data_IF_441333306319
#
_entry.id   IF_441333306319
#
_cell.length_a   1.000
_cell.length_b   1.000
_cell.length_c   1.000
_cell.angle_alpha   90.00
_cell.angle_beta   90.00
_cell.angle_gamma   90.00
#
_symmetry.space_group_name_H-M   'P 1'
#
loop_
_entity.id
_entity.type
_entity.pdbx_description
1 polymer ?
#
# COMPACT_ATOMS: atom_id res chain seq x y z
N UNK A 1 -6.71 57.96 17.16
CA UNK A 1 -5.93 57.52 16.75
C UNK A 1 -4.88 55.74 17.62
N UNK A 2 -5.14 54.83 17.28
CA UNK A 2 -4.37 53.86 16.14
C UNK A 2 -3.09 53.52 16.85
N UNK A 3 -2.45 53.03 17.25
CA UNK A 3 -2.20 51.27 16.79
C UNK A 3 -2.17 50.94 18.17
N UNK A 4 -2.90 49.47 18.21
CA UNK A 4 -3.05 48.25 18.62
C UNK A 4 -1.43 47.95 18.60
N UNK A 5 -0.89 47.79 19.73
CA UNK A 5 0.21 46.40 20.07
C UNK A 5 -0.62 45.36 19.19
N UNK A 6 0.40 44.94 18.27
CA UNK A 6 -0.33 43.68 17.44
C UNK A 6 0.70 42.54 18.03
N UNK A 7 0.43 42.04 19.60
CA UNK A 7 1.36 40.38 19.66
C UNK A 7 0.76 40.18 18.65
N UNK A 8 2.20 39.57 17.94
CA UNK A 8 2.53 39.01 17.08
C UNK A 8 2.81 37.54 18.00
N UNK A 9 1.21 36.70 17.97
CA UNK A 9 0.79 35.37 17.78
C UNK A 9 1.43 34.51 17.01
N UNK A 10 2.75 34.32 17.08
CA UNK A 10 3.35 33.02 16.65
C UNK A 10 2.95 32.13 16.95
N UNK A 11 1.76 31.27 16.08
CA UNK A 11 1.37 30.66 16.53
C UNK A 11 2.13 29.77 15.50
N UNK A 12 3.45 29.42 15.80
CA UNK A 12 4.25 28.08 15.67
C UNK A 12 2.84 27.01 15.67
N UNK A 13 1.65 26.90 14.62
CA UNK A 13 1.39 25.83 14.38
C UNK A 13 2.46 24.92 13.98
N UNK A 14 3.02 24.13 14.68
CA UNK A 14 3.64 23.14 14.80
C UNK A 14 2.39 22.44 14.33
N UNK A 15 1.90 22.36 12.95
CA UNK A 15 1.10 21.34 12.58
C UNK A 15 2.32 20.42 12.29
N UNK A 16 2.19 19.24 13.35
CA UNK A 16 2.69 17.87 12.95
C UNK A 16 1.77 17.50 12.31
N UNK A 17 1.86 17.48 10.92
CA UNK A 17 1.30 16.97 10.18
C UNK A 17 0.78 15.60 10.32
N UNK A 18 -0.19 15.02 10.88
CA UNK A 18 -0.97 13.79 11.27
C UNK A 18 -0.13 13.10 10.24
N UNK A 19 0.39 11.98 10.67
CA UNK A 19 0.83 10.40 9.53
C UNK A 19 0.85 10.98 8.10
N UNK A 20 2.19 11.62 7.65
CA UNK A 20 2.78 11.20 6.40
C UNK A 20 4.05 10.65 6.53
N UNK A 21 4.09 9.04 6.36
CA UNK A 21 4.67 8.45 7.02
C UNK A 21 6.31 8.84 7.73
N UNK A 22 5.91 8.19 9.39
CA UNK A 22 7.13 7.79 9.90
C UNK A 22 8.63 7.72 8.89
N UNK A 23 9.92 7.77 9.74
CA UNK A 23 10.92 7.75 8.98
C UNK A 23 11.39 6.09 8.98
N UNK A 24 10.85 5.13 10.30
CA UNK A 24 10.70 3.90 10.38
C UNK A 24 9.35 3.27 9.61
N UNK A 25 8.80 3.52 8.77
CA UNK A 25 7.70 3.43 7.42
C UNK A 25 8.68 2.69 6.85
N UNK A 26 9.52 4.42 6.23
CA UNK A 26 10.20 4.45 5.01
C UNK A 26 11.52 3.46 4.91
N UNK A 27 11.87 3.15 5.90
CA UNK A 27 13.04 2.27 6.46
C UNK A 27 12.36 0.93 6.65
N UNK A 28 11.06 0.52 6.77
CA UNK A 28 10.89 -1.10 6.98
C UNK A 28 10.29 -1.35 5.08
N UNK A 29 10.13 -0.42 4.13
CA UNK A 29 9.51 -0.86 2.70
C UNK A 29 11.08 -0.57 2.38
N UNK A 30 12.04 0.07 2.46
CA UNK A 30 12.98 0.59 1.34
C UNK A 30 13.64 -1.07 1.55
N UNK A 31 13.91 -1.18 3.33
CA UNK A 31 14.44 -3.00 3.42
C UNK A 31 13.80 -3.77 3.19
N UNK A 32 12.37 -4.17 2.51
CA UNK A 32 11.08 -4.71 2.32
C UNK A 32 11.83 -5.11 0.70
N UNK A 33 11.98 -4.22 -0.05
CA UNK A 33 11.91 -4.36 -1.36
C UNK A 33 13.70 -4.24 -2.01
N UNK A 34 14.36 -3.99 -0.81
CA UNK A 34 15.61 -4.20 -1.58
C UNK A 34 16.12 -5.65 -0.68
N UNK A 35 15.06 -5.88 0.07
CA UNK A 35 15.59 -7.58 0.88
C UNK A 35 15.87 -8.70 -0.26
N UNK A 36 16.86 -8.98 -0.41
CA UNK A 36 17.45 -10.07 -1.06
C UNK A 36 17.65 -11.32 -0.11
N UNK A 37 17.84 -12.88 -0.13
CA UNK A 37 17.85 -14.03 0.68
C UNK A 37 19.06 -13.89 1.66
N UNK A 38 20.09 -12.64 0.95
CA UNK A 38 21.52 -12.41 1.60
C UNK A 38 21.59 -11.43 2.75
N UNK A 39 20.22 -11.15 3.04
CA UNK A 39 19.89 -9.36 3.50
C UNK A 39 18.57 -9.24 4.52
N UNK A 40 17.96 -10.66 4.65
CA UNK A 40 16.77 -10.79 5.46
C UNK A 40 16.66 -9.99 7.00
N UNK A 41 18.29 -10.16 7.34
CA UNK A 41 18.41 -10.28 8.79
C UNK A 41 18.09 -8.58 9.35
N UNK A 42 18.64 -7.69 8.56
CA UNK A 42 18.62 -6.13 8.56
C UNK A 42 16.73 -5.82 8.76
N UNK A 43 15.92 -6.84 7.51
CA UNK A 43 14.01 -6.53 7.43
C UNK A 43 13.71 -7.41 8.97
N UNK A 44 14.12 -8.17 9.25
CA UNK A 44 13.84 -8.36 10.42
C UNK A 44 14.02 -7.72 12.07
N UNK A 45 15.26 -7.28 12.07
CA UNK A 45 15.60 -6.30 12.95
C UNK A 45 14.50 -4.82 12.97
N UNK A 46 14.31 -4.12 12.05
CA UNK A 46 13.35 -2.99 11.60
C UNK A 46 11.84 -3.77 12.05
N UNK A 47 11.69 -4.80 11.77
CA UNK A 47 10.25 -5.27 12.27
C UNK A 47 10.18 -5.36 13.68
N UNK A 48 11.12 -6.14 14.45
CA UNK A 48 11.13 -5.78 15.72
C UNK A 48 11.79 -4.77 16.44
N UNK A 49 11.93 -3.93 16.04
CA UNK A 49 12.05 -2.46 16.69
C UNK A 49 10.73 -1.72 16.45
N UNK A 50 9.73 -2.11 15.76
CA UNK A 50 8.36 -1.74 15.50
C UNK A 50 7.70 -2.39 16.15
N UNK A 51 7.69 -3.23 16.87
CA UNK A 51 6.87 -4.68 17.32
C UNK A 51 7.02 -3.68 18.93
N UNK A 52 8.36 -3.37 19.13
CA UNK A 52 8.88 -3.00 20.11
C UNK A 52 8.57 -1.77 20.87
N UNK A 53 8.31 -1.13 19.64
CA UNK A 53 8.57 0.28 19.72
C UNK A 53 7.16 1.26 20.58
N UNK A 54 7.45 2.23 21.52
CA UNK A 54 6.12 3.46 21.56
C UNK A 54 5.30 3.79 20.74
N UNK A 55 4.45 3.19 20.36
CA UNK A 55 3.65 3.79 18.94
C UNK A 55 2.24 4.04 19.84
N UNK A 56 1.67 4.95 19.61
CA UNK A 56 0.09 5.31 19.35
C UNK A 56 -0.50 4.17 18.81
N UNK A 57 -1.86 3.85 19.70
CA UNK A 57 -2.92 3.11 18.54
C UNK A 57 -2.84 2.64 17.91
N UNK A 58 -3.55 3.64 17.02
CA UNK A 58 -3.85 3.88 15.43
C UNK A 58 -2.09 3.71 14.68
N UNK A 59 -1.34 4.39 15.24
CA UNK A 59 0.05 3.84 14.07
C UNK A 59 0.40 2.73 14.71
N UNK A 60 0.34 1.85 15.93
CA UNK A 60 0.76 0.14 15.99
C UNK A 60 -0.08 -0.29 15.61
N UNK A 61 -1.26 0.13 15.23
CA UNK A 61 -2.33 -0.80 14.39
C UNK A 61 -1.95 -0.74 12.71
N UNK A 62 -1.29 0.51 12.61
CA UNK A 62 -1.02 0.99 10.73
C UNK A 62 0.26 -0.44 10.50
N UNK A 63 1.57 -0.05 11.29
CA UNK A 63 2.19 -1.40 11.43
C UNK A 63 2.20 -2.36 11.58
N UNK A 64 1.05 -2.91 12.22
CA UNK A 64 0.28 -4.73 12.09
C UNK A 64 0.40 -5.04 10.97
N UNK A 65 -0.59 -4.16 10.65
CA UNK A 65 -1.54 -4.27 9.02
C UNK A 65 -0.36 -4.44 8.10
N UNK A 66 0.84 -3.32 7.78
CA UNK A 66 2.16 -3.61 6.83
C UNK A 66 2.83 -5.15 7.08
N UNK A 67 2.87 -4.96 8.45
CA UNK A 67 3.91 -6.24 8.52
C UNK A 67 2.89 -7.65 8.25
N UNK A 68 2.00 -7.69 8.37
CA UNK A 68 1.14 -8.98 8.11
C UNK A 68 1.33 -9.24 6.26
N UNK A 69 1.12 -8.06 6.07
CA UNK A 69 0.89 -7.84 4.19
C UNK A 69 2.63 -8.52 3.87
N UNK A 70 3.28 -7.92 4.49
CA UNK A 70 5.30 -8.47 3.86
C UNK A 70 5.34 -9.96 4.24
N UNK A 71 4.63 -10.47 5.46
CA UNK A 71 4.70 -11.46 5.81
C UNK A 71 3.73 -12.63 5.16
N UNK A 72 2.70 -12.73 4.54
CA UNK A 72 1.76 -13.14 3.64
C UNK A 72 2.61 -13.45 2.58
N UNK A 73 3.31 -12.65 1.95
CA UNK A 73 3.57 -12.70 0.55
C UNK A 73 5.75 -12.97 1.04
N UNK A 74 6.31 -12.47 1.69
CA UNK A 74 7.54 -13.43 2.22
C UNK A 74 7.64 -14.84 3.08
N UNK A 75 6.52 -15.39 3.01
CA UNK A 75 5.93 -16.44 3.43
C UNK A 75 4.79 -16.92 2.94
N UNK A 76 4.69 -17.89 2.21
CA UNK A 76 2.99 -18.21 0.94
C UNK A 76 2.80 -19.28 2.16
N UNK A 77 1.70 -18.84 2.61
CA UNK A 77 0.57 -20.21 3.14
C UNK A 77 -0.23 -20.60 2.23
N UNK A 78 -1.12 -21.88 2.95
CA UNK A 78 -2.75 -21.87 1.90
C UNK A 78 -3.60 -20.82 2.14
N UNK A 79 -4.29 -21.20 1.23
CA UNK A 79 -5.18 -19.93 0.71
C UNK A 79 -5.81 -19.84 2.06
N UNK A 80 -6.55 -20.44 2.89
CA UNK A 80 -7.45 -21.29 3.85
C UNK A 80 -6.72 -20.29 5.33
N UNK A 81 -5.60 -20.43 5.16
CA UNK A 81 -4.40 -19.79 6.22
C UNK A 81 -4.18 -18.65 5.79
N UNK A 82 -4.12 -18.19 4.55
CA UNK A 82 -3.94 -16.30 4.48
C UNK A 82 -5.07 -15.62 4.66
N UNK A 83 -6.19 -16.33 4.21
CA UNK A 83 -7.75 -15.49 4.45
C UNK A 83 -7.84 -15.58 5.94
N UNK A 84 -7.97 -16.38 6.22
CA UNK A 84 -8.39 -16.48 7.94
C UNK A 84 -6.94 -15.43 8.66
N UNK A 85 -5.74 -15.16 8.61
CA UNK A 85 -5.02 -14.50 9.10
C UNK A 85 -5.92 -12.57 8.66
N UNK A 86 -5.82 -12.55 7.37
CA UNK A 86 -6.55 -11.53 7.11
C UNK A 86 -7.58 -10.86 7.80
N UNK A 87 -8.69 -11.93 7.19
CA UNK A 87 -9.73 -11.63 8.13
C UNK A 87 -9.87 -11.36 9.89
N UNK A 88 -8.60 -12.41 10.52
CA UNK A 88 -8.71 -11.63 11.82
C UNK A 88 -8.44 -10.84 12.20
N UNK A 89 -7.82 -10.33 11.01
CA UNK A 89 -6.71 -8.75 11.24
C UNK A 89 -7.82 -7.53 10.97
N UNK A 90 -8.39 -8.26 9.66
CA UNK A 90 -9.63 -7.55 9.58
C UNK A 90 -10.31 -6.74 10.91
N UNK A 91 -11.00 -7.98 11.45
CA UNK A 91 -11.21 -8.09 12.80
C UNK A 91 -11.16 -7.22 14.05
N UNK A 92 -10.24 -7.12 14.03
CA UNK A 92 -9.07 -6.10 15.21
C UNK A 92 -9.12 -4.68 14.21
N UNK A 93 -9.31 -4.23 13.08
CA UNK A 93 -9.52 -2.94 12.74
C UNK A 93 -10.77 -2.71 13.22
N UNK A 94 -11.95 -3.29 13.10
CA UNK A 94 -13.10 -3.00 12.83
C UNK A 94 -13.21 -2.04 14.44
N UNK A 95 -13.29 -2.19 15.31
CA UNK A 95 -13.74 -1.13 16.36
C UNK A 95 -12.40 0.13 16.41
N UNK A 96 -11.76 0.31 15.23
CA UNK A 96 -10.71 1.95 14.98
C UNK A 96 -11.46 2.11 13.68
N UNK A 97 -12.41 1.92 12.53
CA UNK A 97 -13.01 2.70 11.84
C UNK A 97 -13.61 4.17 11.81
N UNK A 98 -13.44 4.58 12.89
CA UNK A 98 -13.77 5.81 13.14
C UNK A 98 -12.78 7.09 13.02
N UNK A 99 -11.89 5.86 13.08
CA UNK A 99 -10.09 7.23 13.31
C UNK A 99 -10.52 7.68 12.16
N UNK A 100 -10.02 8.83 11.67
CA UNK A 100 -9.64 9.86 10.79
C UNK A 100 -8.07 10.26 10.77
N UNK A 101 -7.17 8.83 10.19
CA UNK A 101 -6.05 8.69 9.74
C UNK A 101 -6.10 8.20 8.43
N UNK A 102 -5.67 8.70 7.34
CA UNK A 102 -5.27 8.61 6.17
C UNK A 102 -4.61 7.24 5.88
N UNK A 103 -3.71 7.28 6.24
CA UNK A 103 -2.20 6.29 6.62
C UNK A 103 -3.21 4.84 7.10
N UNK A 104 -3.63 5.07 8.78
CA UNK A 104 -4.48 3.65 9.11
C UNK A 104 -5.58 3.42 8.19
N UNK A 105 -6.46 3.66 7.66
CA UNK A 105 -7.47 3.57 6.61
C UNK A 105 -6.90 3.05 5.69
N UNK A 106 -5.61 3.66 4.81
CA UNK A 106 -5.29 2.67 3.84
C UNK A 106 -4.53 1.69 4.00
N UNK A 107 -4.07 1.65 5.40
CA UNK A 107 -3.56 0.27 5.40
C UNK A 107 -4.73 -0.94 5.55
N UNK A 108 -5.98 -0.93 6.59
CA UNK A 108 -6.99 -1.28 6.73
C UNK A 108 -8.02 -2.02 5.01
N UNK A 109 -7.40 -0.92 4.24
CA UNK A 109 -8.33 -0.64 2.76
C UNK A 109 -6.77 -1.83 2.38
N UNK A 110 -6.18 -1.88 2.24
CA UNK A 110 -4.58 -2.86 1.82
C UNK A 110 -5.19 -3.75 2.28
N UNK A 111 -5.13 -4.37 3.33
CA UNK A 111 -5.49 -6.01 4.54
C UNK A 111 -6.52 -6.22 3.77
N UNK A 112 -8.20 -5.64 3.28
CA UNK A 112 -8.89 -6.06 2.72
C UNK A 112 -9.01 -6.18 1.38
N UNK A 113 -8.33 -5.40 0.39
CA UNK A 113 -7.88 -5.79 -1.05
C UNK A 113 -7.11 -7.15 -1.15
N UNK A 114 -5.71 -7.16 -0.02
CA UNK A 114 -5.37 -8.51 -0.21
C UNK A 114 -6.35 -9.58 0.55
N UNK A 115 -7.27 -9.58 0.87
CA UNK A 115 -7.77 -10.74 1.53
C UNK A 115 -8.81 -11.05 0.29
N UNK A 116 -8.99 -10.26 -0.85
CA UNK A 116 -10.02 -10.58 -2.05
C UNK A 116 -9.15 -12.01 -2.91
N UNK A 117 -7.62 -11.67 -3.19
CA UNK A 117 -7.02 -13.14 -3.85
C UNK A 117 -7.22 -14.83 -2.98
N UNK A 118 -8.10 -14.74 -1.49
CA UNK A 118 -8.14 -15.60 -1.06
C UNK A 118 -9.27 -15.71 -0.63
N UNK A 119 -10.25 -14.96 -1.27
CA UNK A 119 -11.80 -14.80 -0.69
C UNK A 119 -12.90 -15.98 -2.07
N UNK A 120 -14.41 -15.95 -1.64
CA UNK A 120 -14.83 -16.34 -2.61
C UNK A 120 -15.40 -15.10 -3.03
N UNK A 121 -16.18 -15.22 -4.21
CA UNK A 121 -17.05 -14.38 -5.45
C UNK A 121 -17.70 -13.41 -4.30
N UNK A 122 -18.71 -14.08 -3.26
CA UNK A 122 -19.46 -13.03 -2.65
C UNK A 122 -18.71 -11.92 -1.39
N UNK A 123 -17.57 -12.71 -1.21
CA UNK A 123 -16.71 -11.57 -0.08
C UNK A 123 -15.61 -10.92 -1.44
N UNK A 124 -15.45 -11.14 -2.29
CA UNK A 124 -14.68 -10.35 -3.25
C UNK A 124 -15.92 -8.89 -3.41
N UNK A 125 -17.13 -9.29 -3.79
CA UNK A 125 -17.99 -8.03 -4.01
C UNK A 125 -17.83 -7.11 -2.82
N UNK A 126 -18.21 -7.42 -1.57
CA UNK A 126 -18.07 -7.17 0.17
C UNK A 126 -16.74 -6.51 0.43
N UNK A 127 -15.79 -6.88 -0.17
CA UNK A 127 -14.64 -6.68 0.80
C UNK A 127 -14.02 -5.62 -0.58
N UNK A 128 -14.13 -5.48 -1.90
CA UNK A 128 -13.79 -4.61 -3.01
C UNK A 128 -14.67 -3.49 -2.68
N UNK A 129 -15.76 -3.51 -2.31
CA UNK A 129 -16.83 -2.10 -2.22
C UNK A 129 -16.48 -1.53 -0.60
N UNK A 130 -16.00 -2.20 0.08
CA UNK A 130 -15.56 -2.02 1.67
C UNK A 130 -14.22 -0.70 1.35
N UNK A 131 -12.96 -1.62 0.78
CA UNK A 131 -12.04 -1.30 0.77
C UNK A 131 -11.87 0.10 -0.36
N UNK A 132 -12.72 0.22 -1.50
CA UNK A 132 -12.69 0.95 -2.17
C UNK A 132 -13.43 2.32 -1.45
N UNK A 133 -14.51 2.39 -0.62
CA UNK A 133 -14.90 3.39 0.50
C UNK A 133 -14.17 4.25 1.13
N UNK A 134 -12.93 2.95 2.01
CA UNK A 134 -12.13 3.30 3.46
C UNK A 134 -10.62 4.25 2.31
N UNK A 135 -10.18 3.75 0.62
CA UNK A 135 -9.78 4.48 0.51
C UNK A 135 -9.85 5.68 -0.32
N UNK A 136 -11.56 6.06 -0.82
CA UNK A 136 -12.31 6.98 -0.97
C UNK A 136 -11.94 8.40 0.60
N UNK A 137 -12.20 7.49 1.56
CA UNK A 137 -12.04 8.22 2.70
C UNK A 137 -11.05 8.76 3.39
N UNK A 138 -9.80 7.99 3.09
CA UNK A 138 -8.47 8.58 3.20
C UNK A 138 -8.12 9.81 2.32
N UNK A 139 -8.38 9.47 0.94
CA UNK A 139 -8.32 10.81 -0.20
C UNK A 139 -8.75 11.98 0.39
N UNK A 140 -10.05 11.65 0.71
CA UNK A 140 -10.94 13.17 1.47
C UNK A 140 -10.46 13.96 2.97
N UNK A 141 -9.47 12.89 3.19
CA UNK A 141 -8.20 13.84 3.92
C UNK A 141 -7.06 14.45 3.49
N UNK A 142 -6.65 13.69 2.60
CA UNK A 142 -5.74 14.32 1.77
C UNK A 142 -5.57 13.54 0.50
N UNK A 143 -5.93 14.21 -0.80
CA UNK A 143 -6.03 13.84 -2.10
C UNK A 143 -4.87 13.59 -2.70
N UNK A 144 -3.93 13.73 -2.50
CA UNK A 144 -2.63 13.09 -2.82
C UNK A 144 -1.79 12.37 -2.19
N UNK A 145 -2.75 11.22 -0.92
CA UNK A 145 -2.03 10.37 -0.35
C UNK A 145 -1.38 9.04 -1.20
N UNK A 146 -0.36 9.12 -1.15
CA UNK A 146 0.42 7.90 -1.91
C UNK A 146 -0.14 6.80 -2.04
N UNK A 147 -0.43 6.17 -0.88
CA UNK A 147 -0.79 4.48 -0.96
C UNK A 147 -2.36 4.48 -0.93
N UNK A 148 -3.50 5.44 -0.59
CA UNK A 148 -4.75 5.72 -1.15
C UNK A 148 -4.22 5.45 -2.44
N UNK A 149 -4.10 6.26 -3.07
CA UNK A 149 -3.62 6.64 -4.93
C UNK A 149 -3.43 5.21 -5.17
N UNK A 150 -2.10 4.50 -5.13
CA UNK A 150 -1.57 3.14 -5.41
C UNK A 150 -2.71 2.14 -5.16
N UNK A 151 -3.72 1.91 -3.72
CA UNK A 151 -4.17 0.79 -3.05
C UNK A 151 -5.81 1.22 -4.30
N UNK A 152 -6.04 2.07 -4.21
CA UNK A 152 -7.33 2.42 -4.87
C UNK A 152 -6.83 2.10 -6.32
N UNK A 153 -5.81 2.47 -7.24
CA UNK A 153 -5.78 2.17 -8.37
C UNK A 153 -5.30 0.60 -8.69
N UNK A 154 -4.87 -0.03 -8.03
CA UNK A 154 -4.87 -1.77 -8.03
C UNK A 154 -6.13 -2.27 -7.92
N UNK A 155 -7.02 -1.53 -6.50
CA UNK A 155 -8.08 -2.07 -6.63
C UNK A 155 -9.12 -2.30 -8.13
N UNK A 156 -9.03 -0.79 -8.52
CA UNK A 156 -9.75 -0.74 -9.56
C UNK A 156 -9.38 -1.21 -11.05
N UNK A 157 -7.70 -1.88 -11.13
CA UNK A 157 -7.51 -2.34 -12.48
C UNK A 157 -7.89 -3.88 -12.20
N UNK A 158 -8.34 -4.21 -10.92
CA UNK A 158 -8.44 -5.64 -10.43
C UNK A 158 -9.35 -6.35 -10.44
N UNK A 159 -10.59 -4.89 -10.52
CA UNK A 159 -12.02 -5.72 -9.86
C UNK A 159 -13.23 -5.25 -11.25
N UNK A 160 -13.77 -6.25 -11.75
CA UNK A 160 -14.68 -6.01 -12.86
C UNK A 160 -15.75 -4.81 -13.12
N UNK A 161 -15.36 -4.73 -14.73
CA UNK A 161 -16.37 -3.73 -15.27
C UNK A 161 -17.09 -2.98 -14.55
N UNK A 162 -18.17 -3.86 -14.65
CA UNK A 162 -19.59 -3.57 -13.58
C UNK A 162 -19.25 -3.31 -12.26
N UNK A 163 -18.87 -3.26 -11.73
CA UNK A 163 -18.45 -2.45 -10.00
C UNK A 163 -17.92 -1.17 -10.54
N UNK A 164 -17.43 -0.92 -11.42
CA UNK A 164 -16.86 0.20 -11.63
C UNK A 164 -14.86 -0.04 -11.97
N UNK A 165 -14.60 -0.89 -11.93
CA UNK A 165 -12.70 -1.54 -12.22
C UNK A 165 -12.66 -0.98 -14.03
N UNK A 166 -11.54 -1.73 -13.75
CA UNK A 166 -10.78 -2.05 -15.10
C UNK A 166 -9.65 -1.09 -15.40
N UNK A 167 -8.74 -1.44 -16.53
CA UNK A 167 -7.36 -1.00 -16.47
C UNK A 167 -7.67 0.68 -16.74
N UNK A 168 -8.18 0.78 -17.85
CA UNK A 168 -9.05 2.41 -18.35
C UNK A 168 -9.10 3.25 -16.78
N UNK A 169 -9.89 3.01 -16.36
CA UNK A 169 -10.02 3.83 -15.23
C UNK A 169 -8.84 4.02 -13.92
N UNK A 170 -8.29 2.89 -13.58
CA UNK A 170 -7.26 2.72 -12.95
C UNK A 170 -6.21 3.61 -13.47
N UNK A 171 -5.82 3.30 -15.03
CA UNK A 171 -4.43 4.62 -15.10
C UNK A 171 -4.03 6.48 -14.56
N UNK A 172 -5.23 6.41 -14.55
CA UNK A 172 -4.88 7.96 -14.38
C UNK A 172 -5.11 7.59 -12.62
N UNK A 173 -5.54 6.99 -11.79
CA UNK A 173 -5.16 7.11 -10.43
C UNK A 173 -3.65 6.40 -10.47
N UNK A 174 -3.18 5.64 -11.01
CA UNK A 174 -1.44 5.31 -11.17
C UNK A 174 -0.89 6.16 -11.69
N UNK A 175 -0.91 7.07 -13.04
CA UNK A 175 -0.19 8.53 -13.12
C UNK A 175 -0.20 9.51 -11.98
N UNK A 176 -1.38 9.58 -10.66
CA UNK A 176 -1.65 10.73 -9.91
C UNK A 176 -0.43 9.77 -8.92
N UNK A 177 -0.88 8.46 -8.37
CA UNK A 177 0.08 8.04 -7.48
C UNK A 177 1.49 8.44 -7.93
N UNK A 178 2.05 7.94 -9.41
CA UNK A 178 3.17 8.05 -9.66
C UNK A 178 3.52 9.60 -9.72
N UNK A 179 2.83 10.74 -9.94
CA UNK A 179 3.27 12.12 -9.60
C UNK A 179 3.57 12.31 -7.49
N UNK A 180 2.69 11.31 -7.05
CA UNK A 180 3.16 11.80 -5.58
C UNK A 180 3.89 10.61 -4.46
N UNK A 181 4.78 9.74 -5.60
CA UNK A 181 5.64 8.83 -4.96
C UNK A 181 6.98 10.05 -4.97
N UNK A 182 7.28 10.12 -3.63
CA UNK A 182 8.29 10.86 -2.96
C UNK A 182 9.30 9.87 -3.03
N UNK A 183 9.59 8.83 -2.26
CA UNK A 183 10.37 7.93 -1.61
C UNK A 183 10.82 6.47 -2.52
N UNK A 184 12.01 6.19 -2.57
CA UNK A 184 12.69 5.25 -3.45
C UNK A 184 11.74 4.10 -3.36
N UNK A 185 11.09 3.34 -2.56
CA UNK A 185 10.15 1.87 -2.15
C UNK A 185 8.68 2.67 -3.11
N UNK A 186 8.13 3.93 -2.71
CA UNK A 186 6.90 4.66 -3.22
C UNK A 186 7.18 4.35 -4.98
N UNK A 187 8.09 4.77 -5.32
CA UNK A 187 8.43 4.71 -7.15
C UNK A 187 8.85 3.65 -7.48
N UNK A 188 9.20 2.31 -6.49
CA UNK A 188 9.18 1.08 -7.35
C UNK A 188 8.23 0.55 -7.10
N UNK A 189 7.71 0.52 -6.37
CA UNK A 189 5.84 -0.35 -5.78
C UNK A 189 4.76 -0.09 -6.91
N UNK A 190 4.93 1.92 -7.26
CA UNK A 190 3.67 2.10 -8.60
C UNK A 190 4.40 1.69 -9.42
N UNK A 191 5.35 2.02 -9.68
CA UNK A 191 5.77 1.19 -10.92
C UNK A 191 5.42 -0.25 -11.35
N UNK A 192 5.94 -1.09 -10.01
CA UNK A 192 5.90 -2.26 -10.58
C UNK A 192 3.84 -2.81 -10.77
N UNK A 193 3.22 -2.15 -9.89
CA UNK A 193 1.80 -2.44 -10.07
C UNK A 193 1.49 -1.83 -11.52
N UNK A 194 2.20 -0.27 -11.72
CA UNK A 194 1.80 -0.28 -13.03
C UNK A 194 1.86 -1.39 -14.34
N UNK A 195 3.32 -1.65 -14.16
CA UNK A 195 3.52 -2.52 -15.02
C UNK A 195 2.72 -3.88 -14.92
N UNK A 196 2.40 -4.34 -13.66
CA UNK A 196 1.42 -5.74 -13.64
C UNK A 196 -0.15 -5.02 -14.11
N UNK A 197 -0.58 -3.77 -14.06
CA UNK A 197 -1.76 -3.54 -14.68
C UNK A 197 -1.53 -3.58 -16.28
N UNK A 198 -0.85 -2.88 -17.25
CA UNK A 198 -0.34 -3.57 -18.54
C UNK A 198 -0.01 -4.95 -19.26
N UNK A 199 0.97 -5.69 -17.88
CA UNK A 199 0.65 -7.39 -18.03
C UNK A 199 -0.77 -8.02 -18.08
N UNK A 200 -1.67 -7.46 -17.20
CA UNK A 200 -3.04 -7.95 -17.25
C UNK A 200 -3.73 -7.90 -18.63
N UNK A 201 -3.36 -5.76 -19.21
CA UNK A 201 -3.62 -5.85 -20.64
C UNK A 201 -3.14 -6.53 -21.55
N UNK A 202 -2.07 -7.54 -21.58
CA UNK A 202 -1.42 -7.75 -22.50
C UNK A 202 -0.83 -6.33 -23.15
N UNK A 203 -0.52 -5.44 -22.80
CA UNK A 203 0.11 -4.08 -23.41
C UNK A 203 1.69 -4.18 -23.11
N UNK A 204 2.48 -5.39 -24.16
CA UNK A 204 3.77 -5.55 -23.85
C UNK A 204 4.48 -4.07 -23.65
N UNK A 205 4.42 -3.54 -24.16
CA UNK A 205 5.35 -2.49 -24.53
C UNK A 205 5.49 -1.60 -23.19
N UNK A 206 4.41 -1.36 -22.75
CA UNK A 206 4.08 -0.86 -21.73
C UNK A 206 4.25 -0.96 -20.20
N UNK A 207 4.09 -2.67 -20.44
CA UNK A 207 4.56 -3.63 -19.13
C UNK A 207 6.30 -3.68 -19.50
N UNK A 208 6.86 -3.48 -19.94
CA UNK A 208 8.23 -3.48 -20.27
C UNK A 208 8.98 -2.37 -19.51
N UNK A 209 8.42 -1.04 -20.24
CA UNK A 209 9.08 -0.13 -19.45
C UNK A 209 8.51 -0.21 -18.63
N UNK A 210 7.57 -0.09 -17.52
CA UNK A 210 7.41 0.39 -16.46
C UNK A 210 8.02 -0.77 -15.27
N UNK A 211 8.11 -2.27 -15.69
CA UNK A 211 8.84 -3.53 -15.12
C UNK A 211 10.75 -2.97 -15.03
N UNK A 212 11.30 -2.17 -16.24
CA UNK A 212 12.80 -1.82 -16.04
C UNK A 212 12.59 -0.51 -15.35
N UNK A 213 11.57 0.35 -14.91
CA UNK A 213 11.70 1.17 -14.14
C UNK A 213 11.77 1.16 -12.21
N UNK A 214 10.47 -0.01 -12.19
CA UNK A 214 10.93 -0.95 -11.30
C UNK A 214 11.93 -1.51 -10.91
N UNK A 215 13.03 -2.35 -11.71
CA UNK A 215 14.06 -3.00 -11.37
C UNK A 215 14.99 -1.91 -11.20
N UNK A 216 15.11 -0.70 -12.25
CA UNK A 216 16.27 0.15 -12.02
C UNK A 216 16.63 0.80 -10.39
N UNK A 217 15.59 0.95 -9.56
CA UNK A 217 15.65 1.53 -8.33
C UNK A 217 16.19 -0.07 -7.45
N UNK A 218 15.38 -0.82 -7.31
CA UNK A 218 15.97 -1.74 -6.02
C UNK A 218 16.49 -3.65 -7.47
N UNK A 219 17.63 -3.25 -8.32
CA UNK A 219 18.20 -4.50 -9.21
C UNK A 219 17.99 -5.90 -8.46
N UNK A 220 18.30 -5.92 -6.93
CA UNK A 220 18.81 -7.04 -6.77
C UNK A 220 17.45 -7.72 -5.30
N UNK A 221 16.55 -7.02 -5.63
CA UNK A 221 15.16 -7.46 -4.59
C UNK A 221 14.65 -8.47 -5.02
N UNK A 222 14.94 -9.52 -3.75
CA UNK A 222 14.36 -10.89 -4.05
C UNK A 222 12.73 -10.79 -4.70
N UNK A 223 11.97 -9.73 -4.29
CA UNK A 223 10.38 -9.28 -4.40
C UNK A 223 10.11 -8.97 -6.13
N UNK A 224 11.19 -8.47 -6.27
CA UNK A 224 11.14 -8.10 -8.33
C UNK A 224 11.55 -9.31 -8.99
N UNK A 225 12.38 -9.86 -8.25
CA UNK A 225 12.85 -11.63 -9.10
C UNK A 225 11.83 -12.50 -9.59
N UNK A 226 11.25 -12.42 -7.90
CA UNK A 226 9.90 -13.27 -7.58
C UNK A 226 8.79 -12.69 -8.98
N UNK A 227 8.35 -11.49 -9.12
CA UNK A 227 7.52 -10.98 -10.05
C UNK A 227 7.74 -11.19 -11.49
N UNK A 228 9.28 -10.78 -11.76
CA UNK A 228 9.76 -11.35 -13.17
C UNK A 228 9.42 -12.98 -14.01
N UNK A 229 9.84 -13.83 -12.64
CA UNK A 229 9.86 -15.67 -12.69
C UNK A 229 8.01 -15.70 -12.79
N UNK A 230 7.20 -15.05 -12.05
CA UNK A 230 5.75 -15.64 -11.90
C UNK A 230 5.17 -14.71 -13.29
N UNK A 231 5.92 -13.21 -13.98
CA UNK A 231 5.52 -13.16 -15.28
C UNK A 231 5.93 -14.09 -16.31
N UNK A 232 6.94 -14.75 -16.54
CA UNK A 232 7.91 -15.43 -17.53
C UNK A 232 6.78 -17.03 -17.38
N UNK A 233 5.89 -17.28 -16.23
CA UNK A 233 5.02 -18.26 -16.16
C UNK A 233 3.64 -17.86 -16.53
N UNK A 234 3.54 -16.90 -17.12
CA UNK A 234 1.67 -16.22 -17.35
C UNK A 234 0.85 -15.51 -16.02
N UNK A 235 2.12 -15.25 -15.30
CA UNK A 235 1.42 -14.78 -14.09
C UNK A 235 1.35 -13.45 -13.50
N UNK A 236 0.26 -12.85 -13.21
CA UNK A 236 0.40 -11.50 -12.37
C UNK A 236 0.74 -11.71 -10.98
N UNK A 237 0.79 -10.33 -10.24
CA UNK A 237 0.99 -10.36 -8.78
C UNK A 237 -0.51 -10.67 -8.34
N UNK A 238 -1.39 -10.27 -8.61
CA UNK A 238 -3.18 -10.52 -8.49
C UNK A 238 -3.16 -11.78 -9.39
N UNK A 239 -4.03 -12.85 -8.98
CA UNK A 239 -4.20 -14.17 -9.25
C UNK A 239 -5.96 -13.78 -9.09
#
# INVERSE_FOLDING_TARGET
MRKIFTVLFLTLIFSFSAFSYSRDFNELYNLYYMANTNKAGDLYKAIEKIKNGNYGKTEKQTYENLILLMDIYMNPRSKRESYKLLNDNIKKNTPLLTEKDADYMASVADVMSSAINYSSFNEVVKLSGKAGEIYDNALKINANHFPSLLGKAILTAYSPEFVGGGIDKSLPIFKKAESNAKEKWEKHIVYLWTSQAYFKNNDKANYEKYMKMAKDIFPEGAFIKNVVDMNAKGKGMFN
#
